data_IF_727306533836
#
_entry.id   IF_727306533836
#
_cell.length_a   1.000
_cell.length_b   1.000
_cell.length_c   1.000
_cell.angle_alpha   90.00
_cell.angle_beta   90.00
_cell.angle_gamma   90.00
#
_symmetry.space_group_name_H-M   'P 1'
#
loop_
_entity.id
_entity.type
_entity.pdbx_description
1 polymer ?
#
# COMPACT_ATOMS: atom_id res chain seq x y z
N UNK A 1 -7.86 -18.48 22.29
CA UNK A 1 -8.07 -17.85 20.88
C UNK A 1 -7.01 -16.85 20.24
N UNK A 2 -6.52 -16.58 19.33
CA UNK A 2 -5.82 -16.12 18.79
C UNK A 2 -6.04 -14.42 18.82
N UNK A 3 -5.59 -13.70 19.82
CA UNK A 3 -5.75 -12.71 19.42
C UNK A 3 -5.88 -11.62 18.00
N UNK A 4 -6.99 -10.98 17.51
CA UNK A 4 -7.04 -10.41 16.69
C UNK A 4 -5.84 -9.40 16.41
N UNK A 5 -5.46 -9.77 14.89
CA UNK A 5 -4.18 -8.98 14.70
C UNK A 5 -4.23 -7.38 14.36
N UNK A 6 -3.33 -6.25 15.49
CA UNK A 6 -3.62 -5.30 15.51
C UNK A 6 -4.53 -4.73 14.12
N UNK A 7 -5.16 -3.41 14.14
CA UNK A 7 -5.67 -2.78 12.95
C UNK A 7 -4.99 -2.14 11.98
N UNK A 8 -5.27 -1.96 10.88
CA UNK A 8 -4.33 -1.23 9.62
C UNK A 8 -4.90 0.23 10.33
N UNK A 9 -3.89 1.03 10.42
CA UNK A 9 -4.41 2.49 10.49
C UNK A 9 -3.85 3.39 9.24
N UNK A 10 -5.13 3.74 9.24
CA UNK A 10 -5.29 4.59 7.89
C UNK A 10 -5.54 5.82 8.25
N UNK A 11 -4.28 6.61 7.59
CA UNK A 11 -4.05 8.65 8.00
C UNK A 11 -4.28 9.08 7.18
N UNK A 12 -5.23 8.55 6.09
CA UNK A 12 -5.94 9.60 5.16
C UNK A 12 -7.26 9.54 5.53
N UNK A 13 -8.11 10.83 5.40
CA UNK A 13 -9.29 10.35 5.75
C UNK A 13 -10.22 10.06 4.60
N UNK A 14 -11.59 9.41 5.23
CA UNK A 14 -12.49 8.75 4.15
C UNK A 14 -12.68 9.62 2.92
N UNK A 15 -12.71 9.00 1.89
CA UNK A 15 -13.66 9.28 0.77
C UNK A 15 -14.93 10.14 1.20
N UNK A 16 -15.31 11.37 0.75
CA UNK A 16 -16.72 11.28 0.78
C UNK A 16 -17.85 10.21 0.38
N UNK A 17 -18.95 10.02 0.84
CA UNK A 17 -19.96 8.62 0.58
C UNK A 17 -20.13 8.48 -0.83
N UNK A 18 -20.29 9.31 -1.75
CA UNK A 18 -20.52 9.69 -2.66
C UNK A 18 -19.60 9.37 -4.19
N UNK A 19 -18.10 9.26 -3.00
CA UNK A 19 -17.08 8.56 -4.20
C UNK A 19 -17.31 7.50 -4.77
N UNK A 20 -17.01 6.81 -5.92
CA UNK A 20 -17.38 5.60 -6.20
C UNK A 20 -16.12 4.33 -5.52
N UNK A 21 -16.62 3.04 -5.24
CA UNK A 21 -15.76 2.52 -4.22
C UNK A 21 -14.65 1.99 -5.24
N UNK A 22 -13.16 2.06 -4.99
CA UNK A 22 -12.03 1.38 -6.03
C UNK A 22 -12.39 -0.24 -6.74
N UNK A 23 -12.09 -0.43 -7.70
CA UNK A 23 -12.53 -1.56 -8.30
C UNK A 23 -10.70 -2.48 -7.84
N UNK A 24 -9.85 -1.66 -7.69
CA UNK A 24 -8.24 -1.84 -7.52
C UNK A 24 -7.84 -1.39 -6.54
N UNK A 25 -6.79 -2.09 -5.63
CA UNK A 25 -5.92 -1.33 -4.43
C UNK A 25 -4.83 -1.77 -4.72
N UNK A 26 -3.75 -0.89 -5.52
CA UNK A 26 -2.05 -1.09 -5.20
C UNK A 26 -1.84 -1.09 -4.10
N UNK A 27 -0.98 -1.95 -4.05
CA UNK A 27 -0.15 -1.74 -2.64
C UNK A 27 1.37 -1.52 -2.31
N UNK A 28 1.56 -0.36 -2.23
CA UNK A 28 3.28 -0.66 -2.18
C UNK A 28 4.03 -0.64 -1.02
N UNK A 29 4.25 -1.20 -0.52
CA UNK A 29 4.83 -1.64 0.84
C UNK A 29 6.68 -1.12 0.78
N UNK A 30 7.09 -0.33 2.14
CA UNK A 30 8.17 0.33 2.13
C UNK A 30 8.79 0.80 3.20
N UNK A 31 9.82 1.03 3.52
CA UNK A 31 10.46 1.60 4.72
C UNK A 31 10.48 2.69 4.23
N UNK A 32 10.12 3.63 3.27
CA UNK A 32 9.61 5.25 2.79
C UNK A 32 10.85 5.86 3.91
N UNK A 33 12.43 5.30 3.67
CA UNK A 33 13.07 6.27 4.63
C UNK A 33 14.42 6.69 3.71
N UNK A 34 14.78 7.63 2.87
CA UNK A 34 13.29 8.50 2.66
C UNK A 34 12.35 8.03 1.33
N UNK A 35 11.38 8.24 1.10
CA UNK A 35 10.88 7.73 -0.39
C UNK A 35 11.35 8.64 -1.47
N UNK A 36 11.58 7.42 -2.69
CA UNK A 36 12.55 8.32 -3.91
C UNK A 36 11.83 8.30 -5.10
N UNK A 37 12.06 8.89 -6.12
CA UNK A 37 11.46 8.44 -7.21
C UNK A 37 11.14 7.87 -7.85
N UNK A 38 11.94 6.29 -7.46
CA UNK A 38 11.57 5.03 -7.60
C UNK A 38 10.24 4.54 -6.83
N UNK A 39 9.81 5.18 -5.38
CA UNK A 39 8.56 4.89 -5.26
C UNK A 39 7.59 5.91 -6.05
N UNK A 40 7.73 7.15 -6.49
CA UNK A 40 7.08 7.31 -7.03
C UNK A 40 6.68 6.58 -8.28
N UNK A 41 7.50 6.60 -9.39
CA UNK A 41 7.24 5.63 -10.69
C UNK A 41 6.65 4.47 -10.29
N UNK A 42 7.04 3.31 -9.50
CA UNK A 42 6.17 2.56 -9.16
C UNK A 42 4.97 3.14 -9.04
N UNK A 43 4.94 3.55 -8.07
CA UNK A 43 2.94 4.20 -7.81
C UNK A 43 2.08 4.63 -9.04
N UNK A 44 3.04 5.73 -9.52
CA UNK A 44 2.41 5.82 -10.82
C UNK A 44 1.70 4.75 -11.99
N UNK A 45 2.85 4.40 -12.24
CA UNK A 45 3.18 3.07 -13.45
C UNK A 45 1.98 2.00 -12.88
N UNK A 46 1.80 1.93 -11.69
CA UNK A 46 0.00 0.85 -11.44
C UNK A 46 -1.11 1.93 -11.30
N UNK A 47 -1.27 3.28 -10.80
CA UNK A 47 -2.11 3.58 -10.76
C UNK A 47 -2.68 4.01 -12.20
N UNK A 48 -1.66 4.41 -13.10
CA UNK A 48 -1.83 5.04 -14.25
C UNK A 48 -1.60 4.00 -15.74
N UNK A 49 -1.37 2.53 -15.07
CA UNK A 49 -1.60 1.39 -15.74
C UNK A 49 -2.65 1.22 -16.85
N UNK A 50 -1.97 1.15 -18.31
CA UNK A 50 -3.29 1.24 -19.35
C UNK A 50 -3.86 -0.51 -19.50
N UNK A 51 -3.96 -0.85 -18.93
CA UNK A 51 -4.68 -2.21 -18.56
C UNK A 51 -5.35 -2.57 -17.81
N UNK A 52 -7.05 -1.99 -18.60
CA UNK A 52 -8.37 -1.42 -18.22
C UNK A 52 -8.52 -2.94 -17.69
N UNK A 53 -8.36 -4.11 -18.64
CA UNK A 53 -9.03 -5.41 -18.47
C UNK A 53 -8.18 -6.04 -16.89
N UNK A 54 -7.16 -5.76 -16.35
CA UNK A 54 -6.73 -6.69 -15.85
C UNK A 54 -6.58 -5.61 -14.48
N UNK A 55 -6.76 -4.08 -14.71
CA UNK A 55 -6.31 -3.37 -13.43
C UNK A 55 -7.61 -2.30 -13.75
N UNK A 56 -9.12 -2.81 -13.57
CA UNK A 56 -10.39 -1.67 -13.60
C UNK A 56 -10.32 -0.65 -12.46
N UNK A 57 -11.01 0.54 -13.41
CA UNK A 57 -11.11 1.70 -12.44
C UNK A 57 -12.62 1.62 -11.75
N UNK A 58 -12.53 2.30 -10.94
CA UNK A 58 -11.72 3.27 -10.00
C UNK A 58 -10.33 2.88 -9.55
N UNK A 59 -9.28 3.41 -9.21
CA UNK A 59 -8.23 2.57 -8.69
C UNK A 59 -7.88 3.64 -7.41
N UNK A 60 -7.03 2.91 -6.58
CA UNK A 60 -6.15 3.26 -5.93
C UNK A 60 -5.10 3.03 -5.40
N UNK A 61 -3.40 3.91 -4.51
CA UNK A 61 -2.65 3.29 -4.22
C UNK A 61 -2.76 3.59 -2.60
N UNK A 62 -2.33 2.49 -2.44
CA UNK A 62 -1.83 2.41 -0.58
C UNK A 62 -0.45 2.48 -0.34
N UNK A 63 0.22 3.17 0.01
CA UNK A 63 1.25 3.52 0.94
C UNK A 63 1.13 3.02 2.08
N UNK A 64 1.87 1.46 2.15
CA UNK A 64 2.24 1.15 3.25
C UNK A 64 3.39 1.28 4.11
N UNK A 65 3.33 1.25 5.25
CA UNK A 65 4.47 1.87 6.25
C UNK A 65 4.28 0.80 7.35
N UNK A 66 5.27 0.09 7.55
CA UNK A 66 5.67 -1.07 8.71
C UNK A 66 6.21 -0.50 9.97
N UNK A 67 5.11 -0.47 10.96
CA UNK A 67 5.77 0.64 12.18
C UNK A 67 6.83 -1.02 12.91
N UNK A 68 6.67 -2.37 13.08
CA UNK A 68 7.61 -3.05 13.67
C UNK A 68 8.42 -3.64 12.27
N UNK A 69 9.78 -3.69 12.14
CA UNK A 69 10.31 -4.75 11.01
C UNK A 69 10.63 -6.07 11.89
N UNK A 70 11.07 -6.67 10.81
CA UNK A 70 11.39 -8.28 11.49
C UNK A 70 12.36 -8.63 12.37
N UNK A 71 13.15 -7.70 12.11
CA UNK A 71 14.41 -7.48 12.46
C UNK A 71 14.97 -6.71 13.51
N UNK A 72 14.29 -5.51 13.75
CA UNK A 72 14.57 -4.80 14.90
C UNK A 72 13.29 -4.32 15.38
N UNK A 73 13.06 -4.45 16.82
CA UNK A 73 12.38 -3.93 17.85
C UNK A 73 12.38 -2.26 17.51
N UNK A 74 11.04 -1.68 17.46
CA UNK A 74 9.99 -0.21 17.09
C UNK A 74 11.08 0.70 16.24
N UNK A 75 10.94 0.55 15.34
CA UNK A 75 11.14 2.04 14.14
C UNK A 75 10.41 3.06 14.48
N UNK A 76 10.03 3.62 16.00
CA UNK A 76 9.18 5.18 16.19
C UNK A 76 10.20 6.27 15.87
N UNK A 77 11.54 6.08 15.73
CA UNK A 77 12.33 7.16 15.61
C UNK A 77 12.22 7.20 14.11
N UNK A 78 11.53 8.61 13.60
CA UNK A 78 11.36 9.50 12.40
C UNK A 78 10.11 8.90 12.00
N UNK A 79 9.49 7.77 12.42
CA UNK A 79 8.18 7.90 12.06
C UNK A 79 7.16 8.78 11.12
N UNK A 80 7.48 10.00 11.95
CA UNK A 80 6.11 10.97 11.74
C UNK A 80 6.80 11.78 10.45
N UNK A 81 8.53 11.54 10.16
CA UNK A 81 9.23 12.61 9.24
C UNK A 81 9.02 11.00 8.08
N UNK A 82 8.98 10.23 8.02
CA UNK A 82 8.35 9.42 7.09
C UNK A 82 6.96 9.39 6.68
N UNK A 83 5.63 9.74 7.13
CA UNK A 83 4.36 9.67 7.28
C UNK A 83 4.04 11.16 6.18
N UNK A 84 5.12 12.17 6.91
CA UNK A 84 5.50 13.75 6.57
C UNK A 84 5.60 13.84 5.14
N UNK A 85 6.84 12.95 4.88
CA UNK A 85 7.56 12.31 3.10
C UNK A 85 6.52 11.55 2.29
N UNK A 86 5.69 10.75 2.60
CA UNK A 86 4.67 9.86 2.26
C UNK A 86 3.73 10.91 2.10
N UNK A 87 3.52 11.73 2.75
CA UNK A 87 2.16 12.36 2.15
C UNK A 87 2.54 13.27 1.04
N UNK A 88 4.35 13.76 0.93
CA UNK A 88 4.18 14.39 -0.04
C UNK A 88 4.31 13.84 -1.77
N UNK A 89 4.78 12.81 -1.07
CA UNK A 89 5.34 11.35 -1.99
C UNK A 89 3.59 11.28 -2.81
N UNK A 90 2.64 11.11 -1.86
CA UNK A 90 0.98 11.16 -2.41
C UNK A 90 0.87 12.50 -2.94
N UNK A 91 0.38 12.98 -2.48
CA UNK A 91 0.66 14.51 -3.44
C UNK A 91 1.35 14.37 -5.14
N UNK A 92 2.55 13.81 -4.73
CA UNK A 92 2.94 13.95 -6.32
C UNK A 92 2.88 12.75 -7.42
N UNK A 93 2.20 11.76 -6.64
CA UNK A 93 1.60 10.42 -7.41
C UNK A 93 0.26 11.43 -7.95
N UNK A 94 -0.05 12.08 -7.60
CA UNK A 94 -1.64 13.11 -7.98
C UNK A 94 -1.41 13.82 -9.28
N UNK A 95 -0.52 14.63 -8.57
CA UNK A 95 -0.20 15.76 -9.22
C UNK A 95 -0.04 16.48 -10.00
N UNK A 96 0.97 15.19 -11.21
CA UNK A 96 1.38 15.54 -12.25
C UNK A 96 0.47 15.02 -13.68
N UNK A 97 -1.07 15.61 -13.32
CA UNK A 97 -2.19 15.30 -14.22
C UNK A 97 -2.07 16.63 -14.79
N UNK A 98 -1.95 16.98 -15.87
CA UNK A 98 -2.38 18.00 -16.66
C UNK A 98 -3.29 17.80 -17.23
N UNK A 99 -4.55 17.74 -16.42
CA UNK A 99 -5.98 18.10 -16.74
C UNK A 99 -6.35 16.58 -17.32
N UNK A 100 -6.26 15.86 -16.70
CA UNK A 100 -6.81 14.32 -16.85
C UNK A 100 -7.60 14.47 -15.72
N UNK A 101 -9.40 14.31 -16.34
CA UNK A 101 -10.23 14.88 -15.12
C UNK A 101 -9.79 13.16 -13.86
N UNK A 102 -9.67 13.75 -12.68
CA UNK A 102 -9.77 13.25 -11.63
C UNK A 102 -10.91 12.12 -11.35
N UNK A 103 -10.38 10.78 -11.98
CA UNK A 103 -11.46 9.75 -12.31
C UNK A 103 -12.23 9.53 -10.57
N UNK A 104 -13.38 10.24 -10.51
CA UNK A 104 -14.12 9.59 -9.17
C UNK A 104 -13.86 8.57 -8.58
N UNK A 105 -13.12 8.42 -7.37
CA UNK A 105 -13.24 7.67 -6.70
C UNK A 105 -11.34 6.75 -6.51
N UNK A 106 -10.35 7.66 -7.92
CA UNK A 106 -9.16 7.76 -7.64
C UNK A 106 -8.52 8.34 -6.63
N UNK A 107 -7.27 7.77 -6.07
CA UNK A 107 -6.01 9.00 -5.33
C UNK A 107 -5.61 7.81 -4.42
N UNK A 108 -4.62 8.38 -3.66
CA UNK A 108 -3.53 7.88 -2.34
C UNK A 108 -3.92 7.44 -0.80
N UNK A 109 -4.07 6.71 -0.65
CA UNK A 109 -3.99 6.13 1.10
C UNK A 109 -2.58 5.99 1.41
N UNK A 110 -2.65 6.48 2.89
CA UNK A 110 -1.31 6.13 3.40
C UNK A 110 -1.80 5.41 4.88
N UNK A 111 -1.26 3.95 5.14
CA UNK A 111 -1.59 3.58 5.95
C UNK A 111 -0.03 2.83 7.13
N UNK A 112 -0.50 2.82 8.15
CA UNK A 112 0.78 1.62 9.18
C UNK A 112 -0.14 0.35 9.53
N UNK A 113 0.92 -0.35 9.81
CA UNK A 113 0.29 -1.83 9.72
C UNK A 113 2.12 -2.09 10.98
N UNK A 114 1.63 -2.30 12.43
CA UNK A 114 2.67 -2.71 13.16
C UNK A 114 2.88 -4.44 12.57
N UNK A 115 2.23 -4.98 11.39
CA UNK A 115 3.04 -6.89 11.21
C UNK A 115 4.29 -6.37 10.06
N UNK A 116 5.05 -7.47 10.41
CA UNK A 116 6.36 -7.41 9.70
C UNK A 116 6.35 -7.87 8.83
N UNK A 117 5.87 -9.19 8.34
CA UNK A 117 5.43 -10.56 7.59
C UNK A 117 4.28 -9.74 6.69
N UNK A 118 4.50 -10.23 5.60
CA UNK A 118 3.72 -9.98 4.19
C UNK A 118 2.52 -10.51 4.54
N UNK A 119 2.11 -12.29 4.83
CA UNK A 119 1.10 -12.33 4.83
C UNK A 119 0.35 -12.25 6.06
N UNK A 120 0.86 -11.77 7.05
CA UNK A 120 0.05 -10.58 7.89
C UNK A 120 -0.52 -9.35 7.56
N UNK A 121 0.42 -8.60 6.92
CA UNK A 121 0.16 -7.49 6.12
C UNK A 121 -1.35 -8.02 5.24
N UNK A 122 -1.15 -8.54 4.58
CA UNK A 122 -2.00 -9.17 3.74
C UNK A 122 -3.59 -9.21 3.95
N UNK A 123 -3.21 -10.47 5.49
CA UNK A 123 -4.28 -10.17 5.98
C UNK A 123 -5.54 -9.44 6.41
N UNK A 124 -4.73 -8.55 7.08
CA UNK A 124 -5.18 -7.34 7.59
C UNK A 124 -6.03 -6.05 7.01
N UNK A 125 -5.30 -5.74 5.38
CA UNK A 125 -5.55 -5.18 4.63
C UNK A 125 -6.98 -6.18 3.83
N UNK A 126 -6.96 -7.10 3.86
CA UNK A 126 -8.01 -8.62 3.13
C UNK A 126 -9.12 -7.75 3.84
N UNK A 127 -8.88 -7.90 5.39
CA UNK A 127 -10.22 -8.15 6.38
C UNK A 127 -10.41 -6.21 6.46
N UNK A 128 -9.87 -5.26 6.22
CA UNK A 128 -10.02 -4.06 5.83
C UNK A 128 -11.52 -3.74 5.32
N UNK A 129 -12.33 -3.18 5.95
CA UNK A 129 -14.13 -3.16 5.07
C UNK A 129 -14.05 -1.40 4.17
N UNK A 130 -12.89 -0.72 4.37
CA UNK A 130 -12.71 0.20 3.44
C UNK A 130 -12.34 -0.65 1.96
N UNK A 131 -11.65 -1.62 2.03
CA UNK A 131 -11.51 -2.64 0.73
C UNK A 131 -12.20 -3.72 0.37
N UNK A 132 -13.44 -4.08 0.98
CA UNK A 132 -14.16 -4.71 0.86
C UNK A 132 -14.42 -4.95 -0.56
N UNK A 133 -13.86 -6.07 -1.30
CA UNK A 133 -14.71 -6.53 -2.33
C UNK A 133 -13.52 -6.31 -3.82
N UNK A 134 -12.52 -5.04 -3.16
CA UNK A 134 -11.52 -4.73 -3.98
C UNK A 134 -10.85 -5.83 -4.67
N UNK A 135 -9.61 -5.65 -5.58
CA UNK A 135 -8.69 -6.29 -6.15
C UNK A 135 -7.52 -5.80 -5.35
N UNK A 136 -7.03 -6.73 -5.15
CA UNK A 136 -5.95 -6.20 -4.18
C UNK A 136 -4.46 -6.57 -5.02
N UNK A 137 -3.88 -5.44 -5.21
CA UNK A 137 -2.26 -6.12 -6.48
C UNK A 137 -1.09 -5.49 -5.10
N UNK A 138 0.02 -6.31 -4.52
CA UNK A 138 1.01 -6.23 -3.99
C UNK A 138 2.29 -5.68 -5.21
N UNK A 139 2.70 -4.29 -5.13
CA UNK A 139 3.65 -3.57 -5.89
C UNK A 139 5.04 -4.30 -4.56
N UNK A 140 5.70 -5.40 -5.68
CA UNK A 140 7.00 -5.90 -4.92
C UNK A 140 8.01 -5.54 -5.83
N UNK A 141 9.51 -4.72 -5.55
CA UNK A 141 10.80 -4.92 -5.83
C UNK A 141 11.24 -6.12 -5.84
N UNK A 142 12.19 -6.77 -6.65
CA UNK A 142 12.81 -8.22 -7.10
C UNK A 142 13.53 -8.31 -6.05
N UNK A 143 14.12 -7.67 -5.05
CA UNK A 143 14.79 -8.19 -3.99
C UNK A 143 13.68 -8.68 -2.73
N UNK A 144 12.69 -8.17 -3.12
CA UNK A 144 11.19 -8.18 -1.96
C UNK A 144 10.64 -9.78 -2.71
N UNK A 145 10.56 -9.89 -3.72
CA UNK A 145 10.21 -11.14 -4.65
C UNK A 145 10.93 -12.67 -4.15
N UNK A 146 12.68 -12.10 -4.43
CA UNK A 146 13.13 -13.04 -4.08
C UNK A 146 13.04 -13.69 -2.54
N UNK A 147 12.71 -13.09 -1.52
CA UNK A 147 13.03 -12.88 -0.65
C UNK A 147 11.85 -14.04 0.24
N UNK A 148 10.16 -13.43 -0.71
CA UNK A 148 9.01 -13.87 -0.36
C UNK A 148 9.53 -15.27 -1.13
N UNK A 149 10.03 -15.75 -2.05
CA UNK A 149 9.94 -16.76 -2.36
C UNK A 149 10.64 -17.94 -1.76
N UNK A 150 11.72 -17.55 -1.29
CA UNK A 150 12.98 -17.87 -0.17
C UNK A 150 12.03 -18.51 1.12
N UNK A 151 11.05 -17.46 1.30
CA UNK A 151 10.51 -17.81 2.68
C UNK A 151 9.34 -19.60 2.21
N UNK A 152 8.72 -18.76 1.36
CA UNK A 152 7.62 -20.10 0.68
C UNK A 152 8.29 -21.26 0.82
N UNK A 153 8.95 -21.32 -0.15
CA UNK A 153 10.33 -22.88 -0.27
C UNK A 153 10.75 -23.22 0.76
N UNK A 154 10.79 -22.72 1.69
CA UNK A 154 11.38 -23.17 3.20
C UNK A 154 10.62 -23.68 4.19
N UNK A 155 8.79 -23.50 3.64
CA UNK A 155 7.62 -24.18 4.39
C UNK A 155 7.03 -25.34 3.44
N UNK A 156 7.35 -25.53 2.49
CA UNK A 156 6.94 -26.61 1.54
C UNK A 156 7.84 -28.13 2.26
N UNK A 157 8.74 -28.27 2.74
CA UNK A 157 9.99 -29.15 3.72
C UNK A 157 9.46 -29.64 4.95
N UNK A 158 8.06 -29.83 5.26
CA UNK A 158 7.63 -30.56 6.54
C UNK A 158 6.35 -31.33 5.65
#
# INVERSE_FOLDING_TARGET
MPLSPPPLQILTPPPPPSTPKPKTLFILDSSFNPPTTAHLHLARSALFSRDEGRYPHPRRELLLLATANADKPNVEAGREDRVTMMRVLAGDVVGNQGAREEKEGEGVDIALTPHALFIDKARVIAEEPTYEGVKKVFILGFDTLKRLLEFIGVRTTV
#
